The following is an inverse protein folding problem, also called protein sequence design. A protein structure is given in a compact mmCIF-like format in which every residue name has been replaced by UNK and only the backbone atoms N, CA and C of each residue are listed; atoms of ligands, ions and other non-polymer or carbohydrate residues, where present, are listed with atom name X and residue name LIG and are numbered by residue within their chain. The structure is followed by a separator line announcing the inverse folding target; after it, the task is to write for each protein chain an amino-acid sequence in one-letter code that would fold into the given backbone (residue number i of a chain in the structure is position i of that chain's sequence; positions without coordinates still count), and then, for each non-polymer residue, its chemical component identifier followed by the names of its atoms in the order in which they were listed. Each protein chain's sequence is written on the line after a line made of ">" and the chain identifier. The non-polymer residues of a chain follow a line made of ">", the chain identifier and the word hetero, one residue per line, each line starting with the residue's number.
data_IF_883451359250
#
_entry.id   IF_883451359250
#
_cell.length_a   1.000
_cell.length_b   1.000
_cell.length_c   1.000
_cell.angle_alpha   90.00
_cell.angle_beta   90.00
_cell.angle_gamma   90.00
#
_symmetry.space_group_name_H-M   'P 1'
#
loop_
_entity.id
_entity.type
_entity.pdbx_description
1 polymer ?
#
# COMPACT_ATOMS: atom_id res chain seq x y z
N UNK A 1 -10.11 -17.98 -14.49
CA UNK A 1 -9.08 -16.82 -14.61
C UNK A 1 -9.48 -15.88 -13.29
N UNK A 2 -8.35 -15.29 -13.25
CA UNK A 2 -7.88 -14.48 -11.86
C UNK A 2 -8.55 -13.13 -12.50
N UNK A 3 -9.26 -12.23 -11.81
CA UNK A 3 -9.25 -10.69 -11.79
C UNK A 3 -8.39 -10.02 -12.15
N UNK A 4 -7.59 -10.18 -11.69
CA UNK A 4 -6.27 -9.35 -11.73
C UNK A 4 -5.10 -9.81 -10.98
N UNK A 5 -3.73 -9.09 -10.54
CA UNK A 5 -3.18 -9.17 -9.54
C UNK A 5 -2.96 -8.50 -8.65
N UNK A 6 -2.24 -8.53 -7.30
CA UNK A 6 -2.10 -7.40 -6.25
C UNK A 6 -1.03 -7.70 -5.75
N UNK A 7 -0.10 -6.82 -5.59
CA UNK A 7 0.74 -6.89 -4.88
C UNK A 7 1.11 -5.76 -3.79
N UNK A 8 1.38 -6.82 -2.30
CA UNK A 8 1.07 -6.26 -1.13
C UNK A 8 2.39 -6.09 -0.43
N UNK A 9 2.96 -4.90 -0.12
CA UNK A 9 3.93 -4.03 0.41
C UNK A 9 3.74 -4.12 1.96
N UNK A 10 5.04 -5.01 2.32
CA UNK A 10 4.64 -4.52 4.04
C UNK A 10 5.63 -3.57 4.23
N UNK A 11 5.75 -3.00 5.54
CA UNK A 11 5.84 -1.91 6.33
C UNK A 11 7.75 -1.97 6.60
N UNK A 12 8.46 -0.99 7.00
CA UNK A 12 9.88 -1.25 7.70
C UNK A 12 9.79 -2.27 8.49
N UNK A 13 11.14 -2.64 9.34
CA UNK A 13 11.36 -3.67 10.09
C UNK A 13 10.08 -4.73 10.12
N UNK A 14 9.39 -5.07 9.22
CA UNK A 14 8.35 -6.39 9.00
C UNK A 14 8.69 -7.60 8.18
N UNK A 15 7.62 -8.05 7.96
CA UNK A 15 8.00 -8.52 6.33
C UNK A 15 6.58 -9.60 5.84
N UNK A 16 6.65 -10.11 4.51
CA UNK A 16 5.83 -10.66 3.88
C UNK A 16 4.34 -11.29 4.56
N UNK A 17 5.01 -11.79 5.92
CA UNK A 17 3.44 -12.59 6.85
C UNK A 17 3.29 -11.38 8.06
N UNK A 18 3.11 -10.14 7.99
CA UNK A 18 2.94 -9.14 8.99
C UNK A 18 1.29 -9.05 8.70
N UNK A 19 0.37 -9.35 10.09
CA UNK A 19 -1.13 -9.22 9.92
C UNK A 19 -1.82 -8.23 8.79
N UNK A 20 -1.29 -6.99 8.56
CA UNK A 20 -2.47 -6.57 7.66
C UNK A 20 -2.34 -7.03 6.39
N UNK A 21 -0.92 -7.21 5.43
CA UNK A 21 -0.54 -8.09 4.31
C UNK A 21 -1.28 -9.16 4.23
N UNK A 22 -1.14 -9.85 5.43
CA UNK A 22 -1.47 -11.72 4.89
C UNK A 22 -3.39 -11.36 5.23
N UNK A 23 -3.52 -10.22 5.79
CA UNK A 23 -5.41 -9.86 6.03
C UNK A 23 -5.91 -9.80 4.66
N UNK A 24 -5.24 -8.46 3.71
CA UNK A 24 -5.58 -8.17 2.59
C UNK A 24 -4.83 -9.48 1.29
N UNK A 25 -3.58 -9.99 1.98
CA UNK A 25 -3.80 -11.66 0.86
C UNK A 25 -4.74 -12.50 0.68
N UNK A 26 -5.24 -12.56 1.93
CA UNK A 26 -6.68 -13.50 1.73
C UNK A 26 -7.95 -12.77 1.05
N UNK A 27 -8.18 -12.04 1.35
CA UNK A 27 -9.36 -11.28 0.92
C UNK A 27 -9.12 -11.05 -0.44
N UNK A 28 -7.81 -10.76 -1.09
CA UNK A 28 -7.58 -10.78 -2.31
C UNK A 28 -7.96 -12.53 -3.10
N UNK A 29 -7.11 -13.32 -2.36
CA UNK A 29 -8.01 -14.42 -3.03
C UNK A 29 -8.81 -15.02 -2.99
N UNK A 30 -9.71 -14.92 -2.04
CA UNK A 30 -10.95 -14.84 -1.71
C UNK A 30 -12.42 -14.31 -3.16
N UNK A 31 -11.45 -12.80 -3.08
CA UNK A 31 -12.14 -12.32 -4.59
C UNK A 31 -11.35 -12.71 -5.76
N UNK A 32 -11.15 -13.34 -5.74
CA UNK A 32 -10.76 -14.34 -7.36
C UNK A 32 -9.35 -13.29 -7.52
N UNK A 33 -8.76 -12.48 -7.41
CA UNK A 33 -7.54 -12.18 -7.46
C UNK A 33 -6.35 -12.85 -6.83
N UNK A 34 -5.17 -12.73 -7.93
CA UNK A 34 -3.54 -13.74 -7.80
C UNK A 34 -3.43 -12.60 -6.93
N UNK A 35 -2.24 -12.71 -5.98
CA UNK A 35 -1.24 -11.97 -5.11
C UNK A 35 0.04 -12.09 -5.11
N UNK A 36 0.79 -11.53 -4.16
CA UNK A 36 2.30 -11.54 -4.00
C UNK A 36 2.33 -10.79 -2.96
N UNK A 37 3.64 -10.93 -2.13
CA UNK A 37 4.04 -10.51 -0.89
C UNK A 37 5.48 -10.40 -1.20
N UNK A 38 6.00 -9.20 -1.39
CA UNK A 38 7.67 -9.25 -1.66
C UNK A 38 7.87 -8.77 -0.31
N UNK A 39 8.96 -10.02 0.05
CA UNK A 39 9.88 -9.56 1.05
C UNK A 39 11.30 -8.93 1.26
N UNK A 40 11.18 -7.68 1.39
CA UNK A 40 12.27 -6.46 1.86
C UNK A 40 12.91 -6.71 3.25
N UNK A 41 12.74 -7.94 3.91
CA UNK A 41 13.70 -7.77 4.89
C UNK A 41 14.44 -7.90 5.29
N UNK A 42 15.17 -8.43 3.92
CA UNK A 42 17.19 -8.50 3.59
C UNK A 42 17.16 -7.17 2.99
N UNK A 43 16.83 -6.21 2.50
CA UNK A 43 17.19 -4.91 1.93
C UNK A 43 16.66 -4.22 3.42
N UNK A 44 15.95 -4.16 4.71
CA UNK A 44 16.36 -3.32 5.45
C UNK A 44 16.79 -3.84 6.65
N UNK A 45 17.63 -4.91 6.63
CA UNK A 45 19.04 -5.31 7.44
C UNK A 45 19.89 -4.82 6.56
N UNK A 46 20.08 -4.94 5.47
CA UNK A 46 21.09 -3.96 4.56
C UNK A 46 21.64 -2.57 4.48
N UNK A 47 20.54 -2.24 4.91
CA UNK A 47 20.35 -0.16 4.46
C UNK A 47 20.13 0.25 6.17
N UNK A 48 20.73 1.30 6.19
CA UNK A 48 20.30 2.37 7.22
C UNK A 48 18.95 2.75 7.01
N UNK A 49 18.02 2.83 7.90
CA UNK A 49 16.97 3.18 7.57
C UNK A 49 16.14 3.02 6.57
N UNK A 50 16.20 1.04 6.05
CA UNK A 50 15.54 0.61 5.22
C UNK A 50 15.90 1.16 3.41
N UNK A 51 16.62 0.53 2.60
CA UNK A 51 17.18 1.35 1.10
C UNK A 51 15.93 1.23 0.72
N UNK A 52 15.06 2.47 0.76
CA UNK A 52 14.02 2.55 -0.18
C UNK A 52 13.88 2.73 -1.78
N UNK A 53 15.03 2.97 -2.23
CA UNK A 53 15.29 2.62 -3.62
C UNK A 53 15.79 1.08 -3.52
N UNK A 54 16.26 0.53 -3.30
CA UNK A 54 16.11 -0.94 -3.44
C UNK A 54 14.69 -1.85 -3.38
N UNK A 55 14.26 -0.80 -2.02
CA UNK A 55 12.58 -1.43 -2.34
C UNK A 55 11.79 -1.05 -3.31
N UNK A 56 11.70 0.16 -3.76
CA UNK A 56 11.17 0.30 -5.10
C UNK A 56 11.81 -0.70 -6.60
N UNK A 57 12.89 -0.54 -6.80
CA UNK A 57 13.42 -1.49 -7.35
C UNK A 57 13.18 -2.69 -7.95
N UNK A 58 12.52 -3.68 -6.54
CA UNK A 58 12.13 -4.92 -6.99
C UNK A 58 10.78 -4.73 -6.57
N UNK A 59 9.88 -3.57 -6.31
CA UNK A 59 8.36 -3.76 -6.44
C UNK A 59 8.08 -3.30 -7.85
N UNK A 60 8.76 -2.69 -8.79
CA UNK A 60 8.87 -2.35 -9.77
C UNK A 60 9.45 -3.26 -10.95
N UNK A 61 10.38 -4.54 -10.56
CA UNK A 61 10.42 -5.57 -11.27
C UNK A 61 9.30 -6.42 -11.10
N UNK A 62 8.69 -6.85 -9.75
CA UNK A 62 7.32 -7.40 -9.56
C UNK A 62 6.26 -6.84 -10.54
N UNK A 63 5.98 -5.90 -10.45
CA UNK A 63 5.13 -5.25 -11.20
C UNK A 63 5.42 -5.08 -12.46
N UNK A 64 5.87 -4.89 -13.34
CA UNK A 64 6.63 -5.40 -14.54
C UNK A 64 6.36 -6.67 -15.13
N UNK A 65 6.70 -7.66 -13.98
CA UNK A 65 6.23 -8.73 -14.35
C UNK A 65 4.93 -9.28 -14.05
N UNK A 66 3.86 -8.76 -13.33
CA UNK A 66 2.26 -8.93 -13.29
C UNK A 66 1.74 -8.98 -14.64
N UNK A 67 0.85 -9.62 -14.78
CA UNK A 67 -0.37 -10.16 -15.54
C UNK A 67 -1.57 -9.97 -15.52
N UNK A 68 -2.46 -9.18 -16.78
CA UNK A 68 -3.39 -8.28 -16.56
C UNK A 68 -3.45 -7.14 -15.24
N UNK A 69 -4.58 -6.68 -14.93
CA UNK A 69 -5.16 -5.29 -14.16
C UNK A 69 -4.47 -5.60 -12.62
N UNK A 70 -3.43 -4.78 -12.48
CA UNK A 70 -2.41 -4.84 -10.99
C UNK A 70 -3.15 -3.67 -10.13
N UNK A 71 -3.29 -4.38 -9.23
CA UNK A 71 -3.52 -3.16 -7.70
C UNK A 71 -2.21 -2.95 -7.28
N UNK A 72 -1.73 -2.01 -6.46
CA UNK A 72 -0.87 -1.77 -5.57
C UNK A 72 -0.93 -1.63 -4.26
N UNK A 73 -0.71 -2.33 -3.36
CA UNK A 73 -1.22 -2.20 -2.06
C UNK A 73 -0.05 -2.19 -0.69
N UNK A 74 -0.09 -1.47 0.12
CA UNK A 74 1.12 -1.28 0.95
C UNK A 74 0.41 -0.58 2.55
N UNK A 75 1.48 -1.04 3.36
CA UNK A 75 1.33 -0.60 4.80
C UNK A 75 2.23 0.19 5.34
N UNK A 76 2.80 1.41 5.91
CA UNK A 76 3.60 2.74 5.63
C UNK A 76 4.53 2.50 5.00
N UNK A 77 6.28 2.32 5.09
CA UNK A 77 6.84 2.31 4.00
C UNK A 77 6.77 1.26 2.53
N UNK A 78 5.91 0.49 2.93
CA UNK A 78 5.06 0.07 1.64
C UNK A 78 4.28 0.47 1.20
N UNK A 79 3.33 1.20 1.62
CA UNK A 79 2.24 2.38 0.93
C UNK A 79 3.39 3.31 0.08
N UNK A 80 4.20 3.73 0.84
CA UNK A 80 5.09 4.69 0.39
C UNK A 80 5.84 4.25 -1.04
N UNK A 81 6.65 3.76 -1.13
CA UNK A 81 7.08 2.57 -2.42
C UNK A 81 6.08 2.61 -3.43
N UNK A 82 5.08 1.88 -3.04
CA UNK A 82 3.90 1.81 -3.88
C UNK A 82 2.96 2.45 -4.38
N UNK A 83 3.25 3.71 -3.54
CA UNK A 83 2.61 4.89 -4.29
C UNK A 83 3.64 5.51 -5.53
N UNK A 84 5.08 5.40 -4.99
CA UNK A 84 6.41 5.58 -5.93
C UNK A 84 5.98 4.87 -7.25
N UNK A 85 5.97 3.36 -7.24
CA UNK A 85 6.05 2.92 -8.53
C UNK A 85 4.73 2.80 -8.84
N UNK A 86 3.63 3.42 -8.55
CA UNK A 86 2.46 3.59 -9.70
C UNK A 86 2.76 4.59 -10.57
N UNK A 87 3.80 5.32 -10.71
CA UNK A 87 3.84 6.19 -11.55
C UNK A 87 4.52 5.75 -12.86
N UNK A 88 5.35 4.34 -12.42
CA UNK A 88 6.12 3.76 -13.39
C UNK A 88 6.09 2.94 -14.09
N UNK A 89 4.35 2.12 -13.50
CA UNK A 89 3.87 0.70 -14.29
C UNK A 89 2.35 1.14 -14.30
N UNK A 90 1.73 0.67 -14.92
CA UNK A 90 0.31 0.68 -15.17
C UNK A 90 -0.06 0.38 -14.41
N UNK A 91 -0.81 0.54 -13.11
CA UNK A 91 -2.72 0.02 -11.97
C UNK A 91 -3.33 0.31 -11.97
N UNK A 92 -4.20 -0.59 -11.95
CA UNK A 92 -5.54 0.10 -11.58
C UNK A 92 -5.96 0.30 -10.59
N UNK A 93 -5.19 0.60 -9.81
CA UNK A 93 -5.70 1.21 -7.99
C UNK A 93 -4.27 1.34 -7.05
N UNK A 94 -4.66 1.87 -6.14
CA UNK A 94 -4.15 1.51 -5.06
C UNK A 94 -4.69 1.85 -3.33
N UNK A 95 -3.91 1.11 -3.08
CA UNK A 95 -4.89 0.92 -1.49
C UNK A 95 -3.57 1.43 -0.26
N UNK A 96 -3.51 2.20 0.04
CA UNK A 96 -2.49 2.86 1.11
C UNK A 96 -2.83 2.69 2.37
N UNK A 97 -2.65 1.72 3.25
CA UNK A 97 -2.53 2.19 4.81
C UNK A 97 -1.14 3.00 5.41
N UNK A 98 -1.55 3.90 6.26
CA UNK A 98 -0.61 4.58 6.67
C UNK A 98 0.40 5.16 6.24
N UNK A 99 0.11 5.79 4.93
CA UNK A 99 0.88 6.23 4.20
C UNK A 99 1.77 7.29 4.83
N UNK A 100 3.27 7.38 4.88
CA UNK A 100 3.77 8.77 5.14
C UNK A 100 4.25 9.87 4.11
N UNK A 101 3.85 10.98 4.11
CA UNK A 101 3.84 11.58 2.93
C UNK A 101 5.44 12.40 2.58
N UNK A 102 6.28 12.33 3.91
CA UNK A 102 7.35 12.27 3.75
C UNK A 102 8.32 11.29 4.58
N UNK A 103 9.44 10.77 4.10
CA UNK A 103 10.46 9.87 4.59
C UNK A 103 11.46 10.53 5.14
N UNK A 104 11.66 10.69 6.08
CA UNK A 104 13.32 11.63 6.39
C UNK A 104 14.51 10.85 6.13
N UNK A 105 15.14 11.60 5.38
CA UNK A 105 16.05 10.95 4.89
C UNK A 105 16.17 10.47 3.11
N UNK A 106 14.94 10.91 3.04
CA UNK A 106 14.88 10.34 1.57
C UNK A 106 14.14 11.82 0.94
N UNK A 107 14.86 11.84 -0.30
CA UNK A 107 14.62 12.84 -1.34
C UNK A 107 13.08 13.18 -1.90
N UNK A 108 12.62 12.32 -2.03
CA UNK A 108 11.28 12.53 -2.70
C UNK A 108 10.10 12.40 -1.74
N UNK A 109 9.41 13.31 -1.73
CA UNK A 109 7.72 13.34 -1.46
C UNK A 109 6.80 12.17 -1.73
N UNK A 110 6.11 11.87 -0.91
CA UNK A 110 4.86 10.45 -1.59
C UNK A 110 4.06 11.60 -2.45
N UNK A 111 4.49 10.43 -4.29
CA UNK A 111 3.63 10.86 -5.03
C UNK A 111 3.59 9.52 -5.75
N UNK A 112 2.03 9.32 -6.10
CA UNK A 112 1.10 8.07 -6.86
C UNK A 112 0.56 8.80 -7.95
N UNK A 113 0.24 7.72 -9.16
CA UNK A 113 -0.82 7.85 -10.46
C UNK A 113 -1.62 8.32 -10.15
N UNK A 114 -2.20 8.92 -10.76
CA UNK A 114 -4.10 9.21 -10.54
C UNK A 114 -4.83 8.24 -11.09
N UNK A 115 -5.25 7.32 -10.31
CA UNK A 115 -5.68 5.93 -10.51
C UNK A 115 -6.58 6.02 -9.14
N UNK A 116 -7.54 4.96 -9.05
CA UNK A 116 -8.77 4.89 -8.07
C UNK A 116 -7.57 4.90 -6.54
N UNK A 117 -7.84 5.50 -5.64
CA UNK A 117 -6.91 4.81 -4.34
C UNK A 117 -7.71 5.31 -3.28
N UNK A 118 -8.10 4.33 -1.92
CA UNK A 118 -8.05 4.11 -1.13
C UNK A 118 -6.92 3.98 0.05
N UNK A 119 -6.87 5.05 1.06
CA UNK A 119 -6.11 5.31 1.86
C UNK A 119 -6.97 4.85 3.44
N UNK A 120 -6.75 4.11 4.09
CA UNK A 120 -6.73 4.05 5.69
C UNK A 120 -5.94 4.47 6.60
N UNK A 121 -5.92 5.37 7.50
CA UNK A 121 -5.18 5.86 8.22
C UNK A 121 -5.84 5.93 10.26
N UNK A 122 -4.85 5.91 10.93
CA UNK A 122 -5.26 6.45 12.23
C UNK A 122 -5.24 7.88 13.03
N UNK A 123 -6.11 8.51 13.47
CA UNK A 123 -6.52 9.11 13.96
C UNK A 123 -5.13 9.94 14.80
N UNK A 124 -4.83 8.92 15.34
CA UNK A 124 -3.44 8.96 16.67
C UNK A 124 -2.13 8.15 16.00
N UNK A 125 -1.98 8.35 14.86
CA UNK A 125 -0.47 7.82 14.34
C UNK A 125 0.53 8.61 14.99
N UNK A 126 1.52 7.99 16.00
CA UNK A 126 2.03 8.47 16.51
C UNK A 126 3.87 9.07 15.83
N UNK A 127 3.54 8.13 14.62
CA UNK A 127 4.82 8.71 13.60
C UNK A 127 4.24 9.52 12.48
N UNK A 128 2.96 9.28 12.07
CA UNK A 128 2.60 10.30 10.46
C UNK A 128 1.49 10.67 11.19
N UNK A 129 1.31 12.05 11.65
CA UNK A 129 0.37 13.03 11.85
C UNK A 129 -1.08 12.72 10.52
N UNK A 130 -1.99 12.53 10.68
CA UNK A 130 -3.22 12.43 10.41
C UNK A 130 -3.50 13.66 9.05
N UNK A 131 -3.48 15.15 9.64
CA UNK A 131 -3.23 15.82 8.97
C UNK A 131 -2.50 15.84 8.08
N UNK A 132 -0.63 15.51 7.93
CA UNK A 132 -0.38 15.29 7.10
C UNK A 132 -1.10 14.60 5.94
N UNK A 133 -1.76 13.60 6.09
CA UNK A 133 -2.20 12.27 5.00
C UNK A 133 -3.50 13.33 4.71
N UNK A 134 -4.18 13.98 5.22
CA UNK A 134 -4.74 14.19 4.88
C UNK A 134 -4.55 15.93 3.61
N UNK A 135 -3.94 16.38 3.75
CA UNK A 135 -3.39 17.07 3.42
C UNK A 135 -2.65 16.62 1.70
N UNK A 136 -2.07 15.26 1.81
CA UNK A 136 -2.14 14.69 0.57
C UNK A 136 -2.69 14.29 -0.11
N UNK A 137 -3.75 13.33 0.38
CA UNK A 137 -4.92 13.09 -0.27
C UNK A 137 -6.10 14.46 -0.65
N UNK A 138 -6.11 15.26 -0.07
CA UNK A 138 -7.53 16.26 -0.50
C UNK A 138 -7.29 17.10 -1.49
N UNK A 139 -5.90 17.39 -2.26
CA UNK A 139 -5.92 17.80 -3.32
C UNK A 139 -5.94 16.96 -4.57
N UNK A 140 -5.98 15.97 -4.40
CA UNK A 140 -6.07 14.11 -4.92
C UNK A 140 -7.53 14.04 -5.27
N UNK A 141 -8.19 14.80 -4.17
CA UNK A 141 -9.59 14.09 -4.19
C UNK A 141 -9.48 12.42 -3.75
N UNK A 142 -8.43 11.90 -3.01
CA UNK A 142 -8.26 10.57 -2.65
C UNK A 142 -9.17 10.34 -1.95
N UNK A 143 -9.79 8.84 -1.68
CA UNK A 143 -11.10 8.54 -0.63
C UNK A 143 -10.13 8.15 0.32
N UNK A 144 -9.82 9.18 2.04
CA UNK A 144 -9.55 8.61 2.87
C UNK A 144 -9.90 8.55 3.88
N UNK A 145 -10.15 7.47 4.59
CA UNK A 145 -11.04 7.11 5.40
C UNK A 145 -10.00 7.02 7.31
N UNK A 146 -10.35 7.52 8.02
CA UNK A 146 -9.57 8.04 9.30
C UNK A 146 -10.11 6.80 10.58
N UNK A 147 -9.57 6.49 11.21
CA UNK A 147 -9.80 5.36 12.05
C UNK A 147 -9.43 5.50 13.56
N UNK A 148 -9.84 5.26 14.57
CA UNK A 148 -9.36 5.57 16.05
C UNK A 148 -8.53 4.67 16.13
N UNK A 149 -7.12 4.96 15.91
CA UNK A 149 -5.99 3.96 16.04
C UNK A 149 -5.07 4.55 16.00
N UNK A 150 -3.80 3.65 16.20
CA UNK A 150 -2.55 4.64 15.87
C UNK A 150 -2.21 3.71 14.70
N UNK A 151 -0.52 4.28 14.50
CA UNK A 151 0.53 3.90 13.34
C UNK A 151 0.21 2.41 13.13
N UNK A 152 -0.09 1.28 13.69
CA UNK A 152 -0.25 -0.06 13.64
C UNK A 152 -1.71 -0.10 12.87
N UNK A 153 -2.36 0.44 13.01
CA UNK A 153 -3.79 -0.14 12.67
C UNK A 153 -4.35 -1.36 13.06
N UNK A 154 -3.88 -1.55 14.27
CA UNK A 154 -4.05 -3.04 15.07
C UNK A 154 -5.36 -3.80 15.51
N UNK A 155 -5.98 -2.15 15.81
CA UNK A 155 -7.53 -2.41 15.83
C UNK A 155 -8.32 -2.94 15.03
N UNK A 156 -8.00 -2.16 13.49
CA UNK A 156 -8.55 -1.83 12.58
C UNK A 156 -8.07 -2.95 11.40
N UNK A 157 -7.49 -4.30 11.74
CA UNK A 157 -7.08 -5.47 10.90
C UNK A 157 -8.22 -5.52 9.86
N UNK A 158 -9.12 -5.85 10.65
CA UNK A 158 -10.46 -6.74 9.89
C UNK A 158 -11.23 -5.64 8.94
N UNK A 159 -11.50 -4.38 9.65
CA UNK A 159 -11.65 -3.13 9.08
C UNK A 159 -11.40 -2.85 7.71
N UNK A 160 -9.91 -2.69 7.62
CA UNK A 160 -8.80 -2.95 6.87
C UNK A 160 -9.09 -3.75 5.41
N UNK A 161 -9.12 -4.93 5.79
CA UNK A 161 -9.49 -6.39 5.16
C UNK A 161 -11.02 -6.19 4.44
N UNK A 162 -11.87 -5.84 5.14
CA UNK A 162 -13.02 -5.58 4.72
C UNK A 162 -13.00 -3.95 3.32
N UNK A 163 -12.22 -3.16 3.95
CA UNK A 163 -12.42 -2.00 2.85
C UNK A 163 -11.64 -2.49 1.23
N UNK A 164 -11.04 -3.24 2.32
CA UNK A 164 -9.65 -3.71 0.49
C UNK A 164 -10.89 -4.84 -0.39
N UNK A 165 -11.53 -5.59 0.64
CA UNK A 165 -12.50 -6.45 -0.38
C UNK A 165 -13.56 -5.28 -1.18
N UNK A 166 -13.97 -4.12 -0.95
CA UNK A 166 -14.73 -3.84 -1.44
C UNK A 166 -14.24 -2.66 -2.33
N UNK A 167 -13.08 -2.14 -1.98
CA UNK A 167 -12.34 -1.77 -2.95
C UNK A 167 -12.17 -2.39 -4.62
N UNK A 168 -11.59 -3.65 -4.31
CA UNK A 168 -11.29 -4.93 -5.33
C UNK A 168 -12.62 -5.18 -6.40
N UNK A 169 -13.85 -5.03 -5.55
CA UNK A 169 -15.24 -5.19 -6.25
C UNK A 169 -15.51 -4.12 -7.42
N UNK A 170 -15.15 -2.52 -6.58
CA UNK A 170 -15.29 -0.90 -7.16
C UNK A 170 -14.59 -1.68 -8.64
N UNK A 171 -13.11 -1.87 -8.54
CA UNK A 171 -12.37 -1.78 -9.37
C UNK A 171 -12.94 -2.77 -10.67
N UNK A 172 -13.30 -3.97 -9.98
CA UNK A 172 -13.95 -4.71 -11.26
C UNK A 172 -15.25 -4.24 -12.32
N UNK A 173 -16.28 -3.46 -11.21
CA UNK A 173 -17.38 -2.65 -11.95
C UNK A 173 -16.64 -1.57 -12.85
N UNK A 174 -15.26 -0.85 -12.74
CA UNK A 174 -15.30 0.03 -13.91
C UNK A 174 -13.92 -0.46 -15.11
N UNK A 175 -13.86 -2.08 -14.95
CA UNK A 175 -13.03 -2.70 -15.90
C UNK A 175 -13.85 -2.73 -17.31
#
# INVERSE_FOLDING_TARGET
>A
MTHGHVILSHGLHSGPNATKVSALAAVAAESGWSHERPDYSAIDRAGRCGDIDARIALLRERAQAARGPLLLAGSSMGAFVSALVSREVACVGLFLMAPPPVIEGHPQALVAARVPTLIVHGWDDELIPAQAVIDWAQPRRDRLILVDDGHRLAAHVDFCARQFGDFLRSLLAGL
#
